data_IF_895351123249
#
_entry.id   IF_895351123249
#
_cell.length_a   1.000
_cell.length_b   1.000
_cell.length_c   1.000
_cell.angle_alpha   90.00
_cell.angle_beta   90.00
_cell.angle_gamma   90.00
#
_symmetry.space_group_name_H-M   'P 1'
#
loop_
_entity.id
_entity.type
_entity.pdbx_description
1 polymer ?
#
# COMPACT_ATOMS: atom_id res chain seq x y z
N UNK A 1 9.97 -7.05 -20.78
CA UNK A 1 10.50 -6.44 -19.93
C UNK A 1 11.92 -5.78 -20.46
N UNK A 2 13.01 -5.38 -21.61
CA UNK A 2 13.68 -5.10 -21.93
C UNK A 2 13.16 -3.38 -22.50
N UNK A 3 12.18 -3.46 -22.34
CA UNK A 3 11.39 -1.96 -22.99
C UNK A 3 11.66 -0.69 -21.88
N UNK A 4 12.00 -1.48 -20.35
CA UNK A 4 12.06 -0.34 -19.32
C UNK A 4 13.33 0.39 -18.90
N UNK A 5 14.47 -0.82 -19.77
CA UNK A 5 15.70 -0.75 -19.39
C UNK A 5 16.41 0.52 -20.17
N UNK A 6 15.99 1.40 -20.05
CA UNK A 6 16.70 2.70 -20.72
C UNK A 6 17.77 2.92 -19.46
N UNK A 7 18.71 2.81 -19.76
CA UNK A 7 19.93 2.47 -18.39
C UNK A 7 20.20 4.35 -17.90
N UNK A 8 19.70 4.66 -17.50
CA UNK A 8 20.03 6.09 -16.78
C UNK A 8 20.69 5.37 -15.28
N UNK A 9 22.00 5.42 -15.31
CA UNK A 9 22.76 4.95 -13.95
C UNK A 9 22.09 6.36 -12.78
N UNK A 10 21.55 5.91 -11.60
CA UNK A 10 21.54 6.68 -10.09
C UNK A 10 23.14 7.63 -10.80
N UNK A 11 23.15 8.75 -10.96
CA UNK A 11 24.51 9.02 -11.16
C UNK A 11 25.32 9.20 -9.78
N UNK A 12 24.62 9.27 -8.55
CA UNK A 12 24.92 9.56 -6.99
C UNK A 12 24.35 8.13 -6.47
N UNK A 13 24.32 7.15 -6.36
CA UNK A 13 23.84 5.91 -5.80
C UNK A 13 23.72 5.84 -4.56
N UNK A 14 25.15 6.45 -4.20
CA UNK A 14 25.33 6.86 -2.21
C UNK A 14 24.50 7.96 -1.85
N UNK A 15 24.52 8.92 -2.48
CA UNK A 15 23.67 9.47 -2.03
C UNK A 15 21.60 9.78 -2.33
N UNK A 16 21.62 8.78 -2.99
CA UNK A 16 20.21 8.57 -2.78
C UNK A 16 19.51 7.39 -1.88
N UNK A 17 20.53 6.25 -1.77
CA UNK A 17 20.56 5.67 -0.81
C UNK A 17 20.32 6.09 0.38
N UNK A 18 21.64 7.06 0.66
CA UNK A 18 21.42 8.17 1.92
C UNK A 18 20.27 8.78 2.16
N UNK A 19 19.56 9.58 1.22
CA UNK A 19 18.53 9.90 1.64
C UNK A 19 16.86 9.22 1.94
N UNK A 20 16.96 7.67 1.19
CA UNK A 20 16.42 6.61 1.30
C UNK A 20 16.36 6.56 3.02
N UNK A 21 17.51 6.04 3.44
CA UNK A 21 17.47 5.40 4.76
C UNK A 21 17.14 6.74 5.63
N UNK A 22 17.64 7.96 5.32
CA UNK A 22 17.59 9.23 6.28
C UNK A 22 15.91 8.99 6.43
N UNK A 23 14.70 9.04 5.55
CA UNK A 23 13.72 9.14 4.98
C UNK A 23 13.18 8.23 5.92
N UNK A 24 13.92 6.76 5.95
CA UNK A 24 13.15 5.16 6.38
C UNK A 24 13.47 5.59 8.31
N UNK A 25 14.75 5.66 8.62
CA UNK A 25 14.93 6.29 10.02
C UNK A 25 14.38 6.89 10.43
N UNK A 26 13.78 8.34 10.04
CA UNK A 26 12.57 9.39 10.25
C UNK A 26 11.23 8.94 10.54
N UNK A 27 10.84 7.94 9.56
CA UNK A 27 9.36 7.14 9.63
C UNK A 27 9.74 6.20 10.76
N UNK A 28 10.92 5.07 11.32
CA UNK A 28 10.67 4.31 12.36
C UNK A 28 10.71 5.26 13.78
N UNK A 29 11.78 6.16 13.67
CA UNK A 29 11.80 7.16 15.06
C UNK A 29 10.58 7.54 15.08
N UNK A 30 9.17 7.74 14.00
CA UNK A 30 7.81 7.98 14.09
C UNK A 30 7.29 6.97 14.80
N UNK A 31 7.65 6.06 15.12
CA UNK A 31 6.90 4.68 14.79
C UNK A 31 5.58 4.32 13.55
N UNK A 32 5.86 4.78 12.52
CA UNK A 32 4.90 4.92 11.74
C UNK A 32 5.51 3.49 10.36
N UNK A 33 5.30 2.25 11.23
CA UNK A 33 5.51 1.08 10.75
C UNK A 33 5.13 0.77 9.06
N UNK A 34 4.03 1.00 9.00
CA UNK A 34 3.03 0.99 7.78
C UNK A 34 3.52 1.52 6.19
N UNK A 35 3.73 2.87 7.05
CA UNK A 35 4.43 3.65 6.10
C UNK A 35 5.77 3.20 5.55
N UNK A 36 6.89 3.09 7.00
CA UNK A 36 7.95 2.61 6.54
C UNK A 36 8.17 1.25 5.34
N UNK A 37 7.63 0.25 5.34
CA UNK A 37 7.04 -0.67 4.74
C UNK A 37 6.65 -0.50 3.72
N UNK A 38 5.73 0.30 3.12
CA UNK A 38 4.84 0.65 2.39
C UNK A 38 6.56 1.81 1.40
N UNK A 39 7.20 2.78 1.56
CA UNK A 39 8.22 3.04 0.99
C UNK A 39 9.15 2.33 0.94
N UNK A 40 9.59 1.47 1.52
CA UNK A 40 11.10 0.86 1.39
C UNK A 40 10.40 -0.38 0.03
N UNK A 41 9.33 -0.75 -0.09
CA UNK A 41 8.59 -1.85 -1.16
C UNK A 41 8.80 -0.81 -2.45
N UNK A 42 8.24 -0.03 -2.37
CA UNK A 42 8.01 1.24 -3.18
C UNK A 42 9.67 1.42 -4.24
N UNK A 43 10.60 1.92 -2.91
CA UNK A 43 12.29 2.15 -3.25
C UNK A 43 12.73 0.80 -3.71
N UNK A 44 12.66 -0.44 -3.24
CA UNK A 44 13.24 -1.65 -4.22
C UNK A 44 12.58 -1.77 -5.28
N UNK A 45 11.52 -1.49 -5.59
CA UNK A 45 10.83 -2.14 -6.71
C UNK A 45 11.48 -1.02 -7.84
N UNK A 46 11.52 0.30 -7.39
CA UNK A 46 12.46 1.66 -8.61
C UNK A 46 13.94 0.73 -8.36
N UNK A 47 14.51 0.74 -7.40
CA UNK A 47 15.76 0.36 -7.37
C UNK A 47 15.74 -0.98 -8.36
N UNK A 48 14.86 -1.82 -7.92
CA UNK A 48 15.51 -3.20 -9.27
C UNK A 48 14.80 -3.15 -10.34
N UNK A 49 14.47 -2.12 -10.94
CA UNK A 49 14.23 -1.63 -11.88
C UNK A 49 15.20 -0.37 -12.82
N UNK A 50 15.70 0.03 -12.14
CA UNK A 50 16.60 0.99 -12.73
C UNK A 50 18.45 0.83 -12.12
N UNK A 51 18.71 0.27 -10.71
CA UNK A 51 19.78 -0.33 -10.78
C UNK A 51 20.39 -1.52 -11.04
N UNK A 52 21.43 -1.48 -11.95
CA UNK A 52 22.03 -3.14 -12.11
C UNK A 52 22.83 -4.08 -11.43
N UNK A 53 22.73 -3.65 -9.93
CA UNK A 53 23.92 -4.52 -8.92
C UNK A 53 23.30 -4.65 -8.32
N UNK A 54 22.26 -6.17 -8.36
CA UNK A 54 21.54 -7.59 -7.52
C UNK A 54 21.75 -7.73 -6.54
N UNK A 55 23.70 -7.88 -6.96
CA UNK A 55 24.03 -7.97 -5.13
C UNK A 55 23.58 -7.18 -4.40
N UNK A 56 23.79 -5.66 -4.56
CA UNK A 56 23.37 -4.49 -3.26
C UNK A 56 21.42 -4.63 -3.24
N UNK A 57 20.98 -5.27 -4.38
CA UNK A 57 20.02 -5.66 -4.21
C UNK A 57 19.04 -6.60 -3.11
N UNK A 58 20.01 -7.88 -3.32
CA UNK A 58 19.70 -8.95 -2.29
C UNK A 58 20.31 -8.23 -0.99
N UNK A 59 21.28 -7.42 -0.50
CA UNK A 59 21.53 -7.13 0.13
C UNK A 59 20.21 -6.49 1.08
N UNK A 60 20.19 -5.68 0.12
CA UNK A 60 18.26 -4.57 0.54
C UNK A 60 17.06 -5.76 1.52
N UNK A 61 17.35 -6.57 0.08
CA UNK A 61 15.99 -7.46 0.50
C UNK A 61 16.39 -8.43 1.93
N UNK A 62 17.47 -8.80 2.38
CA UNK A 62 18.05 -8.89 3.25
C UNK A 62 17.92 -8.00 4.20
N UNK A 63 18.33 -7.12 4.59
CA UNK A 63 18.38 -6.25 4.94
C UNK A 63 17.04 -5.85 5.69
N UNK A 64 16.11 -6.26 4.92
CA UNK A 64 14.20 -5.40 5.27
C UNK A 64 14.11 -6.95 6.20
N UNK A 65 14.74 -7.90 5.84
CA UNK A 65 14.10 -9.24 6.67
C UNK A 65 14.58 -8.93 7.88
N UNK A 66 15.71 -9.11 7.85
CA UNK A 66 16.76 -8.34 9.29
C UNK A 66 15.84 -7.63 10.12
N UNK A 67 15.01 -6.16 9.80
CA UNK A 67 15.03 -5.34 10.24
C UNK A 67 13.70 -5.50 10.84
N UNK A 68 12.74 -6.71 9.98
CA UNK A 68 11.41 -6.97 10.76
C UNK A 68 11.35 -7.84 11.77
N UNK A 69 12.77 -8.93 11.55
CA UNK A 69 12.65 -9.70 12.65
C UNK A 69 13.04 -9.00 13.93
N UNK A 70 13.74 -7.80 13.78
CA UNK A 70 14.53 -6.78 14.69
C UNK A 70 13.38 -6.59 15.25
N UNK A 71 12.38 -5.99 14.92
CA UNK A 71 11.33 -5.42 15.18
C UNK A 71 10.58 -5.77 15.99
N UNK A 72 10.23 -6.66 15.64
CA UNK A 72 9.45 -8.14 17.05
C UNK A 72 9.80 -8.27 18.10
N UNK A 73 11.08 -7.91 18.30
CA UNK A 73 11.82 -7.76 19.52
C UNK A 73 12.04 -6.96 20.19
N UNK A 74 12.61 -5.49 19.14
CA UNK A 74 12.29 -4.45 20.00
C UNK A 74 11.07 -3.07 20.20
N UNK A 75 10.40 -3.52 19.26
CA UNK A 75 9.22 -2.76 19.11
C UNK A 75 7.90 -3.68 19.72
N UNK A 76 7.57 -2.67 20.83
CA UNK A 76 6.12 -3.81 21.40
C UNK A 76 4.85 -3.51 20.96
N UNK A 77 4.68 -2.58 19.91
CA UNK A 77 4.00 -2.51 18.99
C UNK A 77 3.77 -3.06 17.87
N UNK A 78 5.43 -3.75 16.85
CA UNK A 78 5.09 -4.63 16.04
C UNK A 78 4.92 -5.65 16.47
N UNK A 79 5.06 -6.05 17.67
CA UNK A 79 4.45 -7.84 18.75
C UNK A 79 3.55 -8.08 18.81
N UNK A 80 2.90 -6.87 19.10
CA UNK A 80 1.42 -6.58 19.69
C UNK A 80 0.73 -7.00 17.92
N UNK A 81 0.93 -6.45 16.77
CA UNK A 81 0.31 -6.42 15.39
C UNK A 81 0.28 -7.83 14.85
N UNK A 82 1.52 -8.68 15.23
CA UNK A 82 2.04 -9.64 14.63
C UNK A 82 1.34 -10.78 15.45
N UNK A 83 1.07 -10.55 17.02
CA UNK A 83 0.43 -11.55 17.66
C UNK A 83 -1.17 -11.52 17.43
N UNK A 84 -1.67 -10.53 17.12
CA UNK A 84 -3.21 -9.96 16.92
C UNK A 84 -3.44 -10.71 15.58
N UNK A 85 -2.43 -10.66 14.83
CA UNK A 85 -2.56 -10.97 13.03
C UNK A 85 -2.72 -12.84 13.12
N UNK A 86 -1.55 -13.19 14.29
CA UNK A 86 -1.46 -14.84 14.32
C UNK A 86 -2.77 -15.38 14.74
N UNK A 87 -3.35 -14.15 16.03
CA UNK A 87 -4.41 -15.19 16.50
C UNK A 87 -4.82 -13.76 17.28
N UNK A 88 -6.00 -13.38 16.57
CA UNK A 88 -7.13 -12.40 16.52
C UNK A 88 -8.27 -13.12 17.73
N UNK A 89 -8.29 -14.43 17.87
CA UNK A 89 -9.39 -15.28 18.07
C UNK A 89 -9.23 -15.04 19.73
N UNK A 90 -8.10 -15.18 20.28
CA UNK A 90 -7.45 -15.63 21.70
C UNK A 90 -7.36 -13.83 22.47
N UNK A 91 -7.41 -12.88 21.02
CA UNK A 91 -7.13 -11.43 22.14
C UNK A 91 -8.92 -10.86 21.33
N UNK A 92 -10.03 -11.50 21.50
CA UNK A 92 -11.45 -10.75 20.76
C UNK A 92 -11.82 -9.87 21.50
N UNK A 93 -11.51 -9.92 22.95
CA UNK A 93 -11.94 -8.64 23.62
C UNK A 93 -11.04 -7.71 24.10
N UNK A 94 -9.72 -7.90 23.32
CA UNK A 94 -8.97 -6.31 23.43
C UNK A 94 -8.82 -6.45 21.85
N UNK A 95 -7.35 -6.14 21.61
CA UNK A 95 -6.43 -5.83 20.58
C UNK A 95 -6.95 -6.82 19.13
N UNK A 96 -7.73 -7.71 19.17
CA UNK A 96 -7.88 -8.62 18.15
C UNK A 96 -9.30 -8.14 17.36
N UNK A 97 -10.27 -7.50 18.59
CA UNK A 97 -11.44 -7.02 18.35
C UNK A 97 -11.88 -6.50 16.70
N UNK A 98 -10.97 -5.60 16.26
CA UNK A 98 -11.00 -4.85 15.19
C UNK A 98 -11.13 -5.47 13.72
N UNK A 99 -10.05 -6.87 14.06
CA UNK A 99 -10.11 -7.76 13.14
C UNK A 99 -10.66 -8.84 13.03
N UNK A 100 -11.13 -9.41 13.97
CA UNK A 100 -12.17 -10.53 14.21
C UNK A 100 -13.79 -9.39 13.58
N UNK A 101 -14.18 -8.23 14.32
CA UNK A 101 -15.96 -7.93 13.55
C UNK A 101 -15.14 -7.48 11.92
N UNK A 102 -14.24 -7.06 11.75
CA UNK A 102 -13.85 -6.85 10.17
C UNK A 102 -14.38 -8.21 9.47
N UNK A 103 -13.70 -9.53 9.84
CA UNK A 103 -13.66 -10.65 9.09
C UNK A 103 -14.92 -10.84 9.31
N UNK A 104 -16.12 -10.96 10.20
CA UNK A 104 -17.13 -10.97 10.70
C UNK A 104 -18.29 -10.39 9.57
N UNK A 105 -17.90 -8.73 9.59
CA UNK A 105 -19.00 -8.29 8.37
C UNK A 105 -18.53 -8.68 7.22
N UNK A 106 -17.23 -9.28 6.21
CA UNK A 106 -17.31 -9.54 5.13
C UNK A 106 -18.27 -10.41 5.67
N UNK A 107 -17.71 -11.75 5.93
CA UNK A 107 -18.55 -13.14 6.34
C UNK A 107 -20.14 -12.48 5.89
N UNK A 108 -20.92 -12.04 6.62
CA UNK A 108 -22.00 -11.29 6.78
C UNK A 108 -22.86 -10.51 6.11
N UNK A 109 -21.73 -9.71 4.89
CA UNK A 109 -22.30 -9.41 3.37
C UNK A 109 -22.54 -10.87 2.33
N UNK A 110 -21.94 -11.97 2.71
CA UNK A 110 -22.12 -12.96 1.34
C UNK A 110 -22.03 -12.37 0.05
N UNK A 111 -22.33 -12.97 -0.83
CA UNK A 111 -21.98 -12.40 -1.99
C UNK A 111 -22.72 -11.53 -2.59
N UNK A 112 -23.89 -10.91 -2.40
CA UNK A 112 -24.50 -9.99 -2.78
C UNK A 112 -24.70 -8.38 -1.73
N UNK A 113 -23.91 -8.63 -0.46
CA UNK A 113 -24.48 -7.27 0.59
C UNK A 113 -25.72 -7.95 1.34
N UNK A 114 -25.63 -7.18 2.48
CA UNK A 114 -26.72 -6.96 3.48
C UNK A 114 -27.96 -5.76 2.59
N UNK A 115 -26.99 -5.01 2.05
CA UNK A 115 -27.95 -3.91 1.22
C UNK A 115 -27.48 -2.22 1.82
N UNK A 116 -27.13 -1.38 1.06
CA UNK A 116 -26.44 0.03 1.16
C UNK A 116 -27.01 0.32 2.69
N UNK A 117 -26.41 0.42 3.68
CA UNK A 117 -27.11 0.86 4.68
C UNK A 117 -27.81 0.10 5.98
N UNK A 118 -28.01 -1.04 5.47
CA UNK A 118 -28.06 -2.16 6.32
C UNK A 118 -27.42 -3.20 7.22
N UNK A 119 -26.05 -2.74 6.46
CA UNK A 119 -25.11 -3.36 6.96
C UNK A 119 -24.95 -2.97 8.69
N UNK A 120 -24.40 -3.13 9.51
CA UNK A 120 -23.61 -2.55 11.01
C UNK A 120 -21.96 -2.64 11.14
N UNK A 121 -21.94 -1.53 10.16
CA UNK A 121 -20.14 -1.21 9.97
C UNK A 121 -19.63 -0.72 11.20
N UNK A 122 -20.41 0.26 11.93
CA UNK A 122 -19.88 0.64 13.23
C UNK A 122 -19.82 -0.16 13.79
N UNK A 123 -19.90 -1.70 13.91
CA UNK A 123 -19.26 -2.63 15.08
C UNK A 123 -18.02 -2.37 14.83
N UNK A 124 -17.04 -2.05 13.99
CA UNK A 124 -15.66 -1.59 13.77
C UNK A 124 -15.45 -1.02 13.97
N UNK A 125 -14.73 -1.13 15.31
CA UNK A 125 -13.86 0.62 15.81
C UNK A 125 -13.10 1.28 14.78
N UNK A 126 -13.10 2.30 14.04
CA UNK A 126 -11.89 3.06 13.17
C UNK A 126 -12.32 2.27 11.98
N UNK A 127 -13.77 1.88 11.66
CA UNK A 127 -14.46 1.53 10.42
C UNK A 127 -14.35 2.18 8.71
N UNK A 128 -14.37 3.79 9.15
CA UNK A 128 -13.93 4.54 8.42
C UNK A 128 -12.55 4.77 7.75
N UNK A 129 -11.90 4.88 8.87
CA UNK A 129 -10.44 4.64 7.76
C UNK A 129 -9.67 3.69 7.70
N UNK A 130 -9.90 2.37 8.74
CA UNK A 130 -8.98 1.57 8.04
C UNK A 130 -9.19 0.05 7.74
N UNK A 131 -10.72 -0.25 7.92
CA UNK A 131 -11.10 -1.23 7.82
C UNK A 131 -12.43 -0.77 6.81
N UNK A 132 -12.40 0.21 6.05
CA UNK A 132 -13.63 0.55 5.21
C UNK A 132 -13.90 -0.23 3.79
N UNK A 133 -12.97 -1.01 3.63
CA UNK A 133 -13.03 -2.41 2.98
C UNK A 133 -13.87 -3.26 3.51
N UNK A 134 -14.12 -3.53 4.87
CA UNK A 134 -14.79 -4.29 5.25
C UNK A 134 -16.58 -3.70 5.40
N UNK A 135 -16.71 -2.95 5.72
CA UNK A 135 -18.04 -2.32 5.40
C UNK A 135 -18.32 -2.14 3.89
N UNK A 136 -17.88 -1.84 2.88
CA UNK A 136 -18.17 -2.24 2.06
C UNK A 136 -18.26 -3.53 1.19
N UNK A 137 -17.79 -4.61 1.69
CA UNK A 137 -17.85 -6.14 1.91
C UNK A 137 -19.28 -6.39 2.88
N UNK A 138 -19.70 -6.13 3.85
CA UNK A 138 -20.60 -6.04 4.40
C UNK A 138 -21.73 -5.51 3.90
N UNK A 139 -21.95 -4.34 3.04
CA UNK A 139 -23.01 -3.99 2.64
C UNK A 139 -23.31 -4.63 0.89
N UNK A 140 -22.18 -4.54 0.62
CA UNK A 140 -22.28 -4.70 -1.42
C UNK A 140 -21.83 -6.15 -1.63
N UNK A 141 -21.40 -6.86 -0.52
CA UNK A 141 -21.36 -8.39 -1.08
C UNK A 141 -19.65 -8.40 -1.39
N UNK A 142 -19.23 -9.77 -1.62
CA UNK A 142 -17.74 -9.72 -2.22
C UNK A 142 -17.81 -9.37 -3.76
N UNK A 143 -19.38 -9.42 -4.75
CA UNK A 143 -18.78 -9.19 -5.79
C UNK A 143 -18.72 -7.17 -5.85
N UNK A 144 -19.21 -6.46 -4.80
CA UNK A 144 -19.07 -5.10 -4.77
C UNK A 144 -17.24 -5.10 -3.95
N UNK A 145 -16.80 -5.85 -3.13
CA UNK A 145 -15.09 -5.68 -2.91
C UNK A 145 -14.70 -5.87 -3.64
N UNK A 146 -14.88 -7.30 -4.81
CA UNK A 146 -14.19 -7.66 -6.11
C UNK A 146 -14.12 -6.56 -7.08
N UNK A 147 -15.85 -5.74 -7.11
CA UNK A 147 -15.53 -4.32 -7.72
C UNK A 147 -14.66 -2.96 -7.06
N UNK A 148 -14.25 -2.82 -6.34
CA UNK A 148 -13.04 -1.54 -5.33
C UNK A 148 -11.44 -2.24 -5.95
N UNK A 149 -11.57 -4.14 -5.57
CA UNK A 149 -10.17 -3.70 -5.99
C UNK A 149 -9.93 -4.31 -7.31
N UNK A 150 -10.68 -4.39 -8.58
CA UNK A 150 -10.85 -4.14 -9.85
C UNK A 150 -10.90 -2.92 -10.31
N UNK A 151 -11.38 -1.82 -9.85
CA UNK A 151 -10.56 -0.38 -9.51
C UNK A 151 -9.47 0.03 -9.66
N UNK A 152 -8.98 -0.26 -8.30
CA UNK A 152 -7.76 -0.29 -8.09
C UNK A 152 -6.64 -1.07 -9.21
N UNK A 153 -6.89 -2.39 -9.05
CA UNK A 153 -6.12 -2.92 -10.69
C UNK A 153 -6.15 -2.41 -11.90
N UNK A 154 -7.30 -1.69 -12.25
CA UNK A 154 -7.60 -0.91 -13.45
C UNK A 154 -6.36 0.35 -13.32
N UNK A 155 -6.64 1.21 -12.07
CA UNK A 155 -5.86 2.14 -12.04
C UNK A 155 -4.17 1.96 -12.52
N UNK A 156 -3.40 0.82 -11.73
CA UNK A 156 -2.60 0.52 -11.49
C UNK A 156 -1.89 0.09 -12.92
N UNK A 157 -2.76 -0.70 -13.53
CA UNK A 157 -2.59 -1.15 -15.47
C UNK A 157 -2.36 -0.02 -15.68
N UNK A 158 -3.46 1.29 -15.72
CA UNK A 158 -2.95 2.50 -16.30
C UNK A 158 -2.15 3.23 -16.08
N UNK A 159 -1.69 3.31 -15.07
CA UNK A 159 -0.60 3.99 -14.26
C UNK A 159 0.64 3.47 -15.07
N UNK A 160 0.63 1.99 -15.07
CA UNK A 160 1.89 1.45 -15.54
C UNK A 160 2.17 1.52 -17.04
N UNK A 161 0.96 1.53 -18.03
CA UNK A 161 0.66 1.59 -18.95
C UNK A 161 1.54 3.06 -19.60
N UNK A 162 1.15 4.68 -18.83
CA UNK A 162 1.38 5.70 -18.71
C UNK A 162 3.45 5.88 -18.04
N UNK A 163 3.77 5.42 -17.39
CA UNK A 163 5.13 4.95 -16.89
C UNK A 163 5.66 4.50 -18.39
N UNK A 164 5.60 3.33 -18.91
CA UNK A 164 6.36 2.72 -20.28
C UNK A 164 6.17 3.46 -21.32
N UNK A 165 5.13 4.73 -21.51
CA UNK A 165 5.33 5.51 -22.54
C UNK A 165 6.24 6.65 -22.64
N UNK A 166 6.53 7.19 -21.48
CA UNK A 166 6.99 8.38 -21.18
C UNK A 166 8.94 8.16 -21.47
N UNK A 167 9.23 8.89 -22.54
CA UNK A 167 10.46 8.82 -22.62
C UNK A 167 11.56 9.56 -21.65
N UNK A 168 11.26 10.66 -20.75
CA UNK A 168 11.89 10.99 -19.66
C UNK A 168 12.43 10.19 -18.87
N UNK A 169 13.13 9.60 -17.96
CA UNK A 169 13.62 8.99 -17.00
C UNK A 169 13.16 9.57 -15.84
N UNK A 170 12.89 10.73 -15.88
CA UNK A 170 12.59 11.44 -14.39
C UNK A 170 10.80 11.52 -14.34
N UNK A 171 10.49 11.63 -15.34
CA UNK A 171 8.99 11.68 -15.11
C UNK A 171 8.05 10.07 -15.19
N UNK A 172 9.17 9.07 -15.80
CA UNK A 172 8.99 7.84 -16.06
C UNK A 172 8.91 6.97 -14.48
N UNK A 173 9.70 7.59 -13.61
CA UNK A 173 10.09 7.28 -12.03
C UNK A 173 8.37 7.83 -11.48
N UNK A 174 8.91 9.25 -11.43
CA UNK A 174 7.69 9.45 -10.92
C UNK A 174 6.12 9.20 -11.49
N UNK A 175 5.51 8.46 -12.76
CA UNK A 175 4.90 8.25 -12.73
C UNK A 175 4.70 6.35 -12.37
N UNK A 176 5.68 6.02 -12.45
CA UNK A 176 6.27 4.42 -11.80
C UNK A 176 5.77 4.20 -9.93
N UNK A 177 6.24 5.58 -9.41
CA UNK A 177 6.42 5.79 -7.89
C UNK A 177 4.87 5.94 -7.52
N UNK A 178 4.04 6.85 -8.14
CA UNK A 178 2.99 7.33 -7.80
C UNK A 178 1.78 5.84 -8.33
N UNK A 179 2.56 5.19 -9.28
CA UNK A 179 1.22 3.87 -9.32
C UNK A 179 1.71 2.41 -8.41
N UNK A 180 2.88 2.59 -8.38
CA UNK A 180 3.59 1.85 -6.70
C UNK A 180 2.71 2.21 -5.57
N UNK A 181 2.46 3.61 -5.35
CA UNK A 181 2.21 3.70 -4.00
C UNK A 181 0.39 3.43 -4.27
N UNK A 182 -0.25 3.41 -5.18
CA UNK A 182 -1.30 3.11 -5.40
C UNK A 182 -1.58 1.50 -5.04
N UNK A 183 -0.91 0.80 -6.04
CA UNK A 183 -0.80 -0.48 -6.08
C UNK A 183 -0.37 -1.32 -4.38
N UNK A 184 0.72 -1.06 -4.17
CA UNK A 184 0.76 -1.50 -2.88
C UNK A 184 0.48 -1.23 -1.62
N UNK A 185 0.05 0.18 -1.44
CA UNK A 185 -0.77 0.59 -0.52
C UNK A 185 -2.35 0.12 -0.23
N UNK A 186 -3.11 -0.01 -1.63
CA UNK A 186 -4.27 -0.78 -2.07
C UNK A 186 -4.22 -2.38 -1.43
N UNK A 187 -3.18 -3.59 -1.75
CA UNK A 187 -2.58 -4.35 -1.43
C UNK A 187 -2.38 -4.60 0.25
N UNK A 188 -1.81 -3.91 0.53
CA UNK A 188 -1.18 -3.57 1.92
C UNK A 188 -2.74 -3.95 2.78
N UNK A 189 -3.35 -2.86 2.54
CA UNK A 189 -5.05 -2.68 3.38
C UNK A 189 -5.82 -3.31 3.08
N UNK A 190 -5.96 -3.77 1.94
CA UNK A 190 -7.48 -4.98 1.74
C UNK A 190 -6.44 -6.21 2.45
N UNK A 191 -5.24 -6.65 2.23
CA UNK A 191 -4.56 -7.65 2.73
C UNK A 191 -4.38 -8.28 4.31
N UNK A 192 -4.67 -6.35 4.91
CA UNK A 192 -4.61 -6.42 6.26
C UNK A 192 -5.83 -6.83 6.80
N UNK A 193 -6.77 -5.95 6.03
CA UNK A 193 -8.30 -5.89 6.45
C UNK A 193 -9.07 -7.45 6.45
N UNK A 194 -8.41 -8.32 5.46
CA UNK A 194 -9.09 -9.64 5.12
C UNK A 194 -7.81 -10.77 5.70
N UNK A 195 -6.93 -10.56 6.84
CA UNK A 195 -6.14 -11.40 7.69
C UNK A 195 -5.04 -11.80 6.99
N UNK A 196 -4.81 -11.47 5.32
CA UNK A 196 -3.29 -11.81 4.57
C UNK A 196 -1.99 -11.47 5.50
N UNK A 197 -2.16 -10.13 5.78
CA UNK A 197 -0.94 -9.81 6.40
C UNK A 197 -1.66 -8.79 7.67
N UNK A 198 -0.60 -8.85 8.52
CA UNK A 198 -0.56 -7.93 9.50
C UNK A 198 -1.16 -6.33 9.17
N UNK A 199 -1.71 -5.82 10.21
CA UNK A 199 -2.37 -4.44 10.26
C UNK A 199 -1.66 -3.77 10.49
N UNK A 200 -1.44 -2.66 9.61
CA UNK A 200 -0.74 -1.34 8.93
C UNK A 200 -1.01 0.06 9.61
N UNK A 201 -1.96 0.27 9.60
CA UNK A 201 -2.51 1.67 9.89
C UNK A 201 -2.44 2.43 9.06
N UNK A 202 -2.31 2.13 7.54
CA UNK A 202 -2.70 3.07 6.67
C UNK A 202 -3.73 3.12 5.66
N UNK A 203 -3.98 4.16 5.15
CA UNK A 203 -5.58 4.46 4.82
C UNK A 203 -6.02 4.20 3.37
N UNK A 204 -6.79 3.54 3.18
CA UNK A 204 -7.37 3.11 1.73
C UNK A 204 -7.23 4.66 0.83
N UNK A 205 -6.30 4.59 -0.12
CA UNK A 205 -6.19 5.99 -1.00
C UNK A 205 -7.90 5.77 -1.63
N UNK A 206 -8.65 7.48 -1.57
CA UNK A 206 -9.65 7.91 -2.07
C UNK A 206 -10.75 7.16 -1.39
N UNK A 207 -10.78 5.98 -1.04
CA UNK A 207 -12.04 6.10 -0.03
C UNK A 207 -11.99 6.32 1.47
N UNK A 208 -10.58 5.55 2.12
CA UNK A 208 -10.99 5.88 3.59
C UNK A 208 -10.77 7.33 3.84
N UNK A 209 -11.61 7.70 5.20
CA UNK A 209 -11.77 8.71 5.95
C UNK A 209 -10.49 9.23 6.08
N UNK A 210 -10.21 10.05 5.52
CA UNK A 210 -8.70 10.76 6.19
C UNK A 210 -8.45 12.32 5.30
N UNK A 211 -8.87 13.53 5.60
CA UNK A 211 -9.18 14.73 4.60
C UNK A 211 -7.13 15.04 3.87
N UNK A 212 -6.37 15.12 5.00
CA UNK A 212 -4.70 15.09 4.23
C UNK A 212 -4.81 14.25 3.16
N UNK A 213 -4.46 12.73 3.35
CA UNK A 213 -4.28 11.56 2.65
C UNK A 213 -5.44 11.55 1.33
N UNK A 214 -6.68 11.96 1.34
CA UNK A 214 -7.41 12.32 0.07
C UNK A 214 -7.28 13.55 -0.70
N UNK A 215 -6.93 14.31 -0.46
CA UNK A 215 -6.22 15.61 -1.22
C UNK A 215 -4.69 15.26 -1.52
N UNK A 216 -3.92 14.28 -0.87
CA UNK A 216 -2.43 13.92 -1.42
C UNK A 216 -2.35 13.08 -2.46
N UNK A 217 -3.35 12.11 -2.29
CA UNK A 217 -3.77 10.78 -3.27
C UNK A 217 -4.67 11.79 -4.15
N UNK A 218 -5.31 12.42 -4.79
CA UNK A 218 -5.76 13.77 -5.77
C UNK A 218 -4.54 13.99 -6.54
N UNK A 219 -3.74 14.75 -5.33
CA UNK A 219 -2.77 15.39 -6.34
C UNK A 219 -1.90 14.56 -7.13
N UNK A 220 -1.41 13.20 -6.28
CA UNK A 220 -0.90 12.47 -7.49
C UNK A 220 -0.94 11.59 -8.09
N UNK A 221 -2.89 11.84 -8.57
CA UNK A 221 -3.89 11.29 -9.95
C UNK A 221 -3.60 12.06 -10.70
N UNK A 222 -3.49 13.92 -10.52
CA UNK A 222 -3.10 14.52 -11.11
C UNK A 222 -2.43 15.25 -11.59
N UNK A 223 -1.19 14.62 -10.99
CA UNK A 223 0.44 14.15 -11.70
C UNK A 223 0.53 13.01 -12.93
N UNK A 224 -0.35 12.29 -12.24
CA UNK A 224 -0.66 11.00 -13.21
C UNK A 224 -1.28 11.17 -14.30
N UNK A 225 -1.95 12.01 -14.36
CA UNK A 225 -3.27 12.43 -15.35
C UNK A 225 -2.01 13.27 -16.02
N UNK A 226 -1.68 14.03 -15.54
CA UNK A 226 -0.41 15.54 -16.21
C UNK A 226 0.51 14.55 -17.17
N UNK A 227 0.77 13.76 -16.46
CA UNK A 227 2.02 12.92 -17.43
C UNK A 227 1.31 11.74 -18.66
N UNK A 228 0.28 11.18 -17.93
CA UNK A 228 -0.46 10.84 -19.42
C UNK A 228 -0.77 11.83 -20.09
N UNK A 229 -1.15 13.13 -20.36
CA UNK A 229 -1.26 13.99 -21.15
C UNK A 229 -0.05 14.08 -21.96
N UNK A 230 0.98 14.29 -21.88
CA UNK A 230 2.39 14.45 -22.55
C UNK A 230 2.48 13.13 -23.29
N UNK A 231 1.67 12.30 -23.31
CA UNK A 231 2.24 10.97 -24.21
C UNK A 231 1.54 11.10 -25.44
N UNK A 232 -0.11 12.29 -25.65
CA UNK A 232 -0.70 12.00 -26.97
C UNK A 232 -0.14 13.65 -27.96
N UNK A 233 1.43 14.34 -27.22
CA UNK A 233 1.64 15.29 -28.01
C UNK A 233 3.25 14.90 -28.57
N UNK A 234 3.34 13.36 -28.21
CA UNK A 234 4.48 12.96 -28.83
C UNK A 234 4.33 11.85 -30.10
N UNK A 235 2.92 11.60 -30.62
CA UNK A 235 2.36 10.42 -31.30
C UNK A 235 1.98 11.13 -32.33
#
# INVERSE_FOLDING_TARGET
MELIRNKQIIKNKYVFLAIIYLHLFLLLAQRELGMTVLFYTIFISIFYIYEEDYKLLFYNIGAMGIILVLSYFTLAHVRVRLTTWIDPWGQITGKGYQIVQSLFAITAGGFFGTGLGLGNPDYIPVVHTDFIFSAICEEMGLFGGMAVVLLYFILVYRGFKIALTIKDTFKKIVALGITLIYGYQTFIIVGGVIKLIPLTGITLPFISYGGSSLISAFIAFGILQALSGLEGRFS
#
